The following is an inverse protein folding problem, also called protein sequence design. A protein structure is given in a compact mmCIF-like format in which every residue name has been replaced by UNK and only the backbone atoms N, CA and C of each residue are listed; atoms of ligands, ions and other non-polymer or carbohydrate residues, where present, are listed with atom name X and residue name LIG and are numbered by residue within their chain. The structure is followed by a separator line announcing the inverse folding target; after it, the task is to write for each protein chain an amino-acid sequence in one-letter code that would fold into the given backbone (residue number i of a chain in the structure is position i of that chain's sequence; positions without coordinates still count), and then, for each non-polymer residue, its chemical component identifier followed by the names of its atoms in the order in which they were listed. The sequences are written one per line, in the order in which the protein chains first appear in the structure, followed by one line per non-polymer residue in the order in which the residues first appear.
data_IF_313542308563
#
_entry.id   IF_313542308563
#
_cell.length_a   1.000
_cell.length_b   1.000
_cell.length_c   1.000
_cell.angle_alpha   90.00
_cell.angle_beta   90.00
_cell.angle_gamma   90.00
#
_symmetry.space_group_name_H-M   'P 1'
#
loop_
_entity.id
_entity.type
_entity.pdbx_description
1 polymer ?
#
# COMPACT_ATOMS: atom_id res chain seq x y z
N UNK A 1 -16.88 45.60 11.35
CA UNK A 1 -17.68 44.33 12.50
C UNK A 1 -17.91 43.60 11.00
N UNK A 2 -17.12 42.77 10.27
CA UNK A 2 -17.21 41.46 9.55
C UNK A 2 -17.84 40.37 10.30
N UNK A 3 -18.95 40.17 10.09
CA UNK A 3 -19.68 39.03 10.49
C UNK A 3 -19.44 37.58 9.94
N UNK A 4 -18.12 36.55 10.41
CA UNK A 4 -17.77 35.31 9.55
C UNK A 4 -19.70 34.26 9.49
N UNK A 5 -19.95 34.51 8.57
CA UNK A 5 -20.96 33.36 8.64
C UNK A 5 -20.30 31.95 8.90
N UNK A 6 -20.75 31.12 9.80
CA UNK A 6 -20.35 29.60 10.10
C UNK A 6 -21.27 29.02 8.82
N UNK A 7 -20.38 28.64 7.11
CA UNK A 7 -20.84 27.62 6.55
C UNK A 7 -20.88 26.19 7.08
N UNK A 8 -22.52 25.63 7.55
CA UNK A 8 -22.17 24.19 7.69
C UNK A 8 -21.97 23.73 6.52
N UNK A 9 -20.99 23.17 6.52
CA UNK A 9 -20.59 21.65 5.61
C UNK A 9 -21.42 20.87 5.67
N UNK A 10 -22.39 20.33 4.80
CA UNK A 10 -23.14 19.01 4.92
C UNK A 10 -21.91 18.11 4.08
N UNK A 11 -21.34 17.08 4.83
CA UNK A 11 -20.17 16.25 4.29
C UNK A 11 -21.21 14.69 4.17
N UNK A 12 -21.23 14.19 3.25
CA UNK A 12 -21.81 12.91 2.78
C UNK A 12 -20.65 12.29 3.23
N UNK A 13 -20.90 11.24 4.16
CA UNK A 13 -19.57 10.16 5.18
C UNK A 13 -19.36 9.35 4.19
N UNK A 14 -20.04 8.79 3.16
CA UNK A 14 -19.27 7.71 1.95
C UNK A 14 -18.79 8.68 0.92
N UNK A 15 -18.87 9.77 0.43
CA UNK A 15 -17.84 10.75 -0.50
C UNK A 15 -16.74 10.84 0.19
N UNK A 16 -16.52 11.21 1.52
CA UNK A 16 -15.42 11.75 3.05
C UNK A 16 -14.93 10.50 3.08
N UNK A 17 -15.49 9.24 3.03
CA UNK A 17 -14.71 7.51 3.34
C UNK A 17 -14.22 7.46 2.32
N UNK A 18 -14.45 7.89 0.66
CA UNK A 18 -13.94 7.51 -0.90
C UNK A 18 -12.43 8.33 -0.77
N UNK A 19 -12.60 9.47 -0.24
CA UNK A 19 -11.41 10.44 -0.28
C UNK A 19 -10.22 10.62 0.84
N UNK A 20 -10.86 9.79 1.90
CA UNK A 20 -10.22 9.85 3.15
C UNK A 20 -9.45 8.13 3.04
N UNK A 21 -9.96 7.26 2.61
CA UNK A 21 -9.29 5.79 2.58
C UNK A 21 -8.40 5.86 1.67
N UNK A 22 -7.82 5.78 0.49
CA UNK A 22 -6.92 6.26 -0.50
C UNK A 22 -5.58 7.30 0.33
N UNK A 23 -6.11 8.55 0.81
CA UNK A 23 -4.90 9.01 1.48
C UNK A 23 -4.18 8.28 2.84
N UNK A 24 -5.14 7.79 3.84
CA UNK A 24 -5.11 7.32 5.11
C UNK A 24 -3.63 5.39 4.52
N UNK A 25 -4.08 4.56 3.01
CA UNK A 25 -3.96 4.04 2.65
C UNK A 25 -2.37 4.15 2.46
N UNK A 26 -2.16 5.32 1.59
CA UNK A 26 -1.08 5.77 1.17
C UNK A 26 -0.06 6.19 2.56
N UNK A 27 -0.59 6.98 3.51
CA UNK A 27 -0.04 7.65 4.67
C UNK A 27 0.85 5.87 5.53
N UNK A 28 -0.67 5.54 5.60
CA UNK A 28 -0.07 3.79 6.08
C UNK A 28 1.09 2.98 5.52
N UNK A 29 0.91 2.90 3.89
CA UNK A 29 1.76 2.58 3.35
C UNK A 29 3.52 3.30 3.42
N UNK A 30 3.60 4.15 2.80
CA UNK A 30 4.61 5.56 3.58
C UNK A 30 5.42 5.17 4.83
N UNK A 31 4.95 5.11 5.39
CA UNK A 31 5.45 4.92 7.37
C UNK A 31 5.88 3.37 7.28
N UNK A 32 5.02 1.68 6.82
CA UNK A 32 5.23 1.06 7.15
C UNK A 32 6.40 0.48 6.17
N UNK A 33 6.54 1.27 4.82
CA UNK A 33 7.86 1.22 4.19
C UNK A 33 8.94 1.64 5.00
N UNK A 34 8.95 2.79 5.38
CA UNK A 34 9.83 3.73 6.63
C UNK A 34 10.06 2.47 7.74
N UNK A 35 9.06 1.72 8.30
CA UNK A 35 9.59 0.99 9.49
C UNK A 35 10.49 -0.41 8.86
N UNK A 36 10.03 -0.71 7.16
CA UNK A 36 11.01 -2.17 6.29
C UNK A 36 12.40 -1.46 6.55
N UNK A 37 12.46 0.03 5.82
CA UNK A 37 14.08 0.16 5.80
C UNK A 37 14.63 0.30 7.02
N UNK A 38 14.50 0.94 8.07
CA UNK A 38 14.72 1.14 9.27
C UNK A 38 15.12 -0.43 10.36
N UNK A 39 14.36 -1.29 9.77
CA UNK A 39 14.17 -2.61 10.81
C UNK A 39 14.18 -3.92 9.91
N UNK A 40 15.07 -3.93 8.80
CA UNK A 40 14.88 -5.04 8.22
C UNK A 40 14.47 -6.28 8.79
N UNK A 41 14.94 -6.41 9.94
CA UNK A 41 14.69 -7.69 10.57
C UNK A 41 12.71 -7.79 11.15
N UNK A 42 12.23 -6.82 11.15
CA UNK A 42 10.47 -6.99 11.19
C UNK A 42 10.11 -7.52 9.93
N UNK A 43 10.49 -7.53 8.73
CA UNK A 43 10.30 -8.00 7.67
C UNK A 43 10.95 -9.41 7.10
N UNK A 44 11.38 -9.92 7.93
CA UNK A 44 12.74 -10.92 7.51
C UNK A 44 11.70 -12.56 7.13
N UNK A 45 12.06 -12.82 5.80
CA UNK A 45 11.61 -14.43 5.60
C UNK A 45 12.93 -15.00 5.80
N UNK A 46 12.94 -15.58 6.28
CA UNK A 46 14.25 -16.54 6.76
C UNK A 46 14.48 -17.59 5.61
N UNK A 47 16.07 -17.51 5.23
CA UNK A 47 16.03 -18.26 3.69
C UNK A 47 15.71 -19.45 3.64
N UNK A 48 15.92 -19.84 5.07
CA UNK A 48 16.11 -21.75 5.52
C UNK A 48 14.47 -22.22 5.20
N UNK A 49 13.72 -20.86 5.40
CA UNK A 49 12.09 -20.90 5.50
C UNK A 49 11.38 -21.74 3.99
N UNK A 50 10.99 -22.71 3.52
CA UNK A 50 10.43 -22.73 2.42
C UNK A 50 10.11 -22.08 1.20
N UNK A 51 9.47 -21.09 2.21
CA UNK A 51 8.65 -19.97 1.42
C UNK A 51 9.66 -18.63 0.48
N UNK A 52 10.79 -19.07 1.24
CA UNK A 52 12.19 -17.64 0.93
C UNK A 52 12.62 -18.24 -0.46
N UNK A 53 12.84 -19.69 -0.30
CA UNK A 53 12.90 -20.33 -1.96
C UNK A 53 12.03 -20.11 -3.25
N UNK A 54 10.82 -20.66 -2.86
CA UNK A 54 9.50 -20.12 -3.70
C UNK A 54 9.36 -18.25 -4.14
N UNK A 55 10.24 -17.13 -3.14
CA UNK A 55 9.55 -16.29 -3.34
C UNK A 55 10.94 -15.71 -4.33
N UNK A 56 12.59 -16.54 -3.86
CA UNK A 56 13.86 -15.88 -4.96
C UNK A 56 13.39 -16.50 -6.22
N UNK A 57 12.72 -18.01 -6.67
CA UNK A 57 12.35 -18.59 -7.37
C UNK A 57 11.45 -17.51 -8.41
N UNK A 58 10.26 -17.04 -8.10
CA UNK A 58 9.36 -16.46 -8.20
C UNK A 58 10.02 -15.02 -9.15
N UNK A 59 11.30 -14.49 -8.16
CA UNK A 59 11.94 -13.01 -8.46
C UNK A 59 12.88 -13.37 -9.94
N UNK A 60 13.36 -14.51 -10.11
CA UNK A 60 14.37 -14.70 -10.56
C UNK A 60 13.57 -14.91 -12.55
N UNK A 61 12.44 -16.10 -12.07
CA UNK A 61 11.77 -16.46 -13.48
C UNK A 61 10.72 -14.57 -13.35
N UNK A 62 10.77 -14.13 -12.69
CA UNK A 62 9.99 -12.46 -13.23
C UNK A 62 11.38 -11.77 -14.18
N UNK A 63 12.52 -12.03 -13.59
CA UNK A 63 13.69 -10.97 -13.84
C UNK A 63 14.12 -11.65 -15.56
N UNK A 64 13.85 -12.96 -15.77
CA UNK A 64 14.06 -13.86 -17.69
C UNK A 64 12.99 -13.50 -18.04
N UNK A 65 11.80 -12.61 -17.80
CA UNK A 65 10.77 -12.72 -18.35
C UNK A 65 9.34 -13.67 -18.86
N UNK A 66 10.17 -14.94 -17.68
CA UNK A 66 9.44 -16.13 -17.74
C UNK A 66 7.96 -16.21 -17.26
N UNK A 67 7.97 -14.87 -16.46
CA UNK A 67 6.70 -14.53 -15.36
C UNK A 67 6.46 -12.85 -15.27
N UNK A 68 4.90 -12.96 -15.60
CA UNK A 68 4.76 -11.43 -15.35
C UNK A 68 4.00 -11.10 -14.01
N UNK A 69 4.44 -10.33 -13.21
CA UNK A 69 3.58 -10.09 -12.19
C UNK A 69 3.10 -8.96 -12.00
N UNK A 70 1.58 -9.16 -11.86
CA UNK A 70 0.37 -7.98 -12.22
C UNK A 70 0.20 -7.08 -10.40
N UNK A 71 0.58 -5.92 -10.33
CA UNK A 71 -0.13 -5.00 -9.38
C UNK A 71 -1.79 -5.24 -8.94
N UNK A 72 -1.78 -4.75 -7.75
CA UNK A 72 -3.00 -5.92 -7.10
C UNK A 72 -4.22 -4.12 -8.31
N UNK A 73 -3.67 -3.53 -8.97
CA UNK A 73 -4.93 -2.09 -9.72
C UNK A 73 -4.66 -3.18 -11.19
N UNK A 74 -3.97 -3.59 -11.38
CA UNK A 74 -3.95 -4.57 -13.06
C UNK A 74 -4.75 -5.81 -12.69
N UNK A 75 -4.58 -6.46 -11.46
CA UNK A 75 -5.83 -7.41 -11.01
C UNK A 75 -7.29 -7.11 -10.46
N UNK A 76 -7.22 -6.33 -9.89
CA UNK A 76 -8.64 -5.61 -9.24
C UNK A 76 -9.29 -4.28 -10.26
N UNK A 77 -8.52 -3.67 -10.61
CA UNK A 77 -9.46 -2.28 -11.42
C UNK A 77 -9.70 -1.31 -10.57
N UNK A 78 -8.65 -1.29 -9.54
CA UNK A 78 -9.05 0.06 -8.91
C UNK A 78 -8.02 1.41 -9.36
#
# INVERSE_FOLDING_TARGET
MTTQSMQTVTINFQELAGVLEPLIRRIVREELTQVAIRRPDVFYLEPASPLHGDMVEILNRKEQGATRLYSHAEVWGE
#
